data_IF_993804799318
#
_entry.id   IF_993804799318
#
_cell.length_a   1.000
_cell.length_b   1.000
_cell.length_c   1.000
_cell.angle_alpha   90.00
_cell.angle_beta   90.00
_cell.angle_gamma   90.00
#
_symmetry.space_group_name_H-M   'P 1'
#
loop_
_entity.id
_entity.type
_entity.pdbx_description
1 polymer ?
#
# COMPACT_ATOMS: atom_id res chain seq x y z
N UNK A 1 8.15 -7.25 -14.23
CA UNK A 1 7.75 -8.51 -15.30
C UNK A 1 6.77 -8.41 -15.86
N UNK A 2 6.62 -7.41 -17.30
CA UNK A 2 5.62 -7.24 -18.03
C UNK A 2 5.27 -8.39 -19.08
N UNK A 3 6.41 -9.00 -19.35
CA UNK A 3 6.46 -9.95 -20.17
C UNK A 3 6.42 -11.48 -19.57
N UNK A 4 5.37 -12.50 -19.99
CA UNK A 4 5.00 -13.79 -19.46
C UNK A 4 6.10 -14.86 -19.87
N UNK A 5 7.15 -14.26 -20.70
CA UNK A 5 8.16 -14.86 -21.82
C UNK A 5 9.07 -15.34 -20.13
N UNK A 6 9.42 -13.86 -19.64
CA UNK A 6 10.22 -14.17 -18.17
C UNK A 6 9.64 -14.98 -16.93
N UNK A 7 9.07 -15.69 -16.80
CA UNK A 7 8.29 -16.80 -16.41
C UNK A 7 9.18 -17.97 -16.69
N UNK A 8 9.54 -18.27 -17.82
CA UNK A 8 10.38 -19.64 -18.35
C UNK A 8 11.95 -19.61 -17.58
N UNK A 9 12.91 -18.50 -17.79
CA UNK A 9 14.02 -18.59 -17.29
C UNK A 9 13.98 -18.55 -15.79
N UNK A 10 13.10 -17.67 -15.39
CA UNK A 10 12.87 -17.73 -13.46
C UNK A 10 12.70 -19.14 -13.12
N UNK A 11 11.53 -19.55 -13.77
CA UNK A 11 10.93 -20.98 -13.69
C UNK A 11 12.65 -22.36 -13.03
N UNK A 12 13.32 -22.11 -14.92
CA UNK A 12 13.97 -23.06 -14.94
C UNK A 12 14.97 -23.32 -13.91
N UNK A 13 15.31 -21.39 -13.25
CA UNK A 13 16.49 -20.79 -12.33
C UNK A 13 16.15 -21.72 -11.15
N UNK A 14 14.68 -21.50 -10.53
CA UNK A 14 14.08 -21.83 -8.83
C UNK A 14 13.65 -23.14 -8.94
N UNK A 15 12.91 -23.58 -9.76
CA UNK A 15 11.93 -24.69 -9.42
C UNK A 15 12.47 -25.84 -9.32
N UNK A 16 12.37 -26.46 -7.95
CA UNK A 16 12.73 -27.78 -7.90
C UNK A 16 14.37 -27.92 -7.03
N UNK A 17 14.32 -26.31 -6.93
CA UNK A 17 15.98 -25.99 -6.35
C UNK A 17 16.16 -26.07 -4.46
N UNK A 18 16.87 -26.28 -3.90
CA UNK A 18 16.73 -26.17 -2.55
C UNK A 18 16.95 -24.28 -2.23
N UNK A 19 16.69 -24.04 -1.00
CA UNK A 19 17.03 -22.28 -0.97
C UNK A 19 18.43 -22.60 0.08
N UNK A 20 19.32 -21.88 -0.10
CA UNK A 20 20.59 -21.97 0.23
C UNK A 20 20.93 -21.55 1.64
N UNK A 21 19.94 -20.76 1.97
CA UNK A 21 20.27 -19.93 3.00
C UNK A 21 19.60 -20.62 4.27
N UNK A 22 20.09 -20.23 5.38
CA UNK A 22 19.17 -20.80 6.87
C UNK A 22 19.28 -21.90 7.19
N UNK A 23 20.15 -23.01 6.11
CA UNK A 23 20.15 -24.87 5.98
C UNK A 23 18.97 -25.28 5.94
N UNK A 24 17.88 -24.33 5.41
CA UNK A 24 16.35 -24.75 5.07
C UNK A 24 16.35 -26.23 3.81
N UNK A 25 15.98 -26.85 4.79
CA UNK A 25 15.24 -28.22 3.30
C UNK A 25 14.29 -28.03 2.37
N UNK A 26 13.88 -26.77 2.47
CA UNK A 26 12.20 -26.60 1.70
C UNK A 26 12.99 -26.28 0.47
N UNK A 27 12.19 -26.85 -1.10
CA UNK A 27 12.46 -26.55 -2.04
C UNK A 27 11.85 -25.69 -2.52
N UNK A 28 12.13 -25.00 -3.79
CA UNK A 28 11.49 -24.05 -4.52
C UNK A 28 10.31 -24.52 -5.53
N UNK A 29 9.09 -24.31 -5.63
CA UNK A 29 8.18 -24.47 -6.78
C UNK A 29 7.45 -23.34 -7.01
N UNK A 30 6.74 -23.13 -8.02
CA UNK A 30 6.26 -22.52 -8.64
C UNK A 30 4.76 -22.87 -9.47
N UNK A 31 3.71 -22.32 -8.84
CA UNK A 31 2.56 -22.15 -9.47
C UNK A 31 2.01 -20.99 -9.94
N UNK A 32 1.16 -20.67 -10.84
CA UNK A 32 0.37 -19.71 -10.96
C UNK A 32 -0.51 -19.09 -9.79
N UNK A 33 -0.69 -18.34 -9.17
CA UNK A 33 -0.65 -17.52 -8.76
C UNK A 33 -2.88 -17.17 -8.43
N UNK A 34 -3.38 -17.60 -7.86
CA UNK A 34 -5.39 -17.07 -7.58
C UNK A 34 -5.73 -16.08 -8.10
N UNK A 35 -5.14 -14.66 -8.36
CA UNK A 35 -5.52 -13.91 -8.55
C UNK A 35 -4.30 -13.18 -9.57
N UNK A 36 -4.91 -12.98 -10.58
CA UNK A 36 -3.68 -12.50 -11.87
C UNK A 36 -4.18 -11.51 -12.18
N UNK A 37 -2.64 -10.52 -12.34
CA UNK A 37 -2.55 -9.24 -13.22
C UNK A 37 -2.83 -7.73 -11.90
N UNK A 38 -1.46 -6.78 -12.13
CA UNK A 38 -1.76 -5.72 -11.14
C UNK A 38 -2.62 -5.20 -10.65
N UNK A 39 -4.01 -4.88 -11.68
CA UNK A 39 -5.08 -4.03 -11.19
C UNK A 39 -5.72 -5.28 -10.20
N UNK A 40 -5.62 -6.36 -10.42
CA UNK A 40 -6.63 -7.11 -9.39
C UNK A 40 -6.13 -7.47 -8.10
N UNK A 41 -4.66 -7.41 -8.33
CA UNK A 41 -3.84 -7.92 -7.06
C UNK A 41 -3.95 -6.30 -5.95
N UNK A 42 -4.12 -5.34 -7.00
CA UNK A 42 -4.37 -3.50 -5.88
C UNK A 42 -5.31 -3.88 -5.78
N UNK A 43 -6.53 -4.19 -6.08
CA UNK A 43 -7.64 -4.01 -5.78
C UNK A 43 -8.35 -4.80 -4.67
N UNK A 44 -7.41 -6.26 -4.69
CA UNK A 44 -7.50 -7.22 -3.51
C UNK A 44 -7.01 -7.00 -1.95
N UNK A 45 -5.64 -6.26 -2.21
CA UNK A 45 -5.17 -5.38 -1.04
C UNK A 45 -5.35 -4.17 -0.48
N UNK A 46 -6.19 -3.24 -1.92
CA UNK A 46 -6.29 -1.83 -1.39
C UNK A 46 -7.11 -1.82 -0.08
N UNK A 47 -8.00 -2.46 0.07
CA UNK A 47 -8.84 -2.20 1.43
C UNK A 47 -8.38 -3.46 2.58
N UNK A 48 -7.47 -4.37 2.01
CA UNK A 48 -6.99 -5.41 3.22
C UNK A 48 -6.22 -4.53 5.01
N UNK A 49 -6.62 -4.90 5.78
CA UNK A 49 -5.88 -4.52 7.05
C UNK A 49 -4.39 -5.03 7.12
N UNK A 50 -3.88 -6.06 5.98
CA UNK A 50 -2.23 -5.71 5.72
C UNK A 50 -1.90 -4.64 5.72
N UNK A 51 -2.69 -3.64 4.86
CA UNK A 51 -2.06 -1.86 4.78
C UNK A 51 -1.81 -1.14 6.05
N UNK A 52 -2.39 -1.71 7.42
CA UNK A 52 -2.22 -0.91 8.48
C UNK A 52 -1.07 -1.47 9.20
N UNK A 53 -0.38 -2.54 8.78
CA UNK A 53 1.43 -3.64 9.53
C UNK A 53 2.13 -2.88 9.11
N UNK A 54 3.27 -3.11 9.43
CA UNK A 54 4.83 -2.56 9.09
C UNK A 54 5.31 -2.70 7.94
N UNK A 55 5.29 -1.45 7.32
CA UNK A 55 6.07 -1.15 6.17
C UNK A 55 6.54 -2.57 5.14
N UNK A 56 7.28 -2.89 6.19
CA UNK A 56 8.43 -5.00 5.06
C UNK A 56 7.38 -5.34 5.15
N UNK A 57 5.92 -5.45 5.74
CA UNK A 57 5.24 -6.60 5.35
C UNK A 57 3.91 -6.60 4.56
N UNK A 58 3.74 -5.10 4.05
CA UNK A 58 3.11 -4.47 3.35
C UNK A 58 3.15 -4.88 1.34
N UNK A 59 2.38 -4.76 0.74
CA UNK A 59 2.69 -4.95 -0.74
C UNK A 59 3.67 -4.53 -1.37
N UNK A 60 4.28 -4.47 -2.20
CA UNK A 60 5.25 -3.40 -2.70
C UNK A 60 4.60 -3.31 -4.30
N UNK A 61 4.94 -2.37 -5.02
CA UNK A 61 4.11 -2.28 -6.29
C UNK A 61 5.71 -1.93 -7.32
N UNK A 62 5.86 -1.81 -8.35
CA UNK A 62 6.98 -1.26 -9.38
C UNK A 62 6.07 -0.65 -10.21
N UNK A 63 6.86 0.23 -11.06
CA UNK A 63 6.38 0.75 -12.00
C UNK A 63 6.62 -0.20 -13.56
N UNK A 64 6.11 -0.09 -13.97
CA UNK A 64 5.88 -1.50 -15.01
C UNK A 64 6.50 -1.36 -16.34
N UNK A 65 6.69 0.10 -17.02
CA UNK A 65 6.51 0.60 -17.99
C UNK A 65 7.19 1.87 -18.31
N UNK A 66 7.95 2.49 -19.07
CA UNK A 66 8.45 3.67 -19.15
C UNK A 66 9.81 4.24 -18.67
N UNK A 67 10.05 5.22 -18.43
CA UNK A 67 11.92 5.69 -18.01
C UNK A 67 11.97 5.03 -16.66
N UNK A 68 10.87 5.14 -15.66
CA UNK A 68 10.91 4.87 -14.70
C UNK A 68 10.45 3.21 -14.36
N UNK A 69 10.61 2.42 -15.16
CA UNK A 69 10.58 0.98 -15.03
C UNK A 69 11.35 0.42 -14.42
N UNK A 70 10.82 -0.50 -13.15
CA UNK A 70 11.61 -1.42 -12.17
C UNK A 70 11.90 -0.66 -10.89
N UNK A 71 11.22 0.73 -11.24
CA UNK A 71 11.71 1.47 -9.30
C UNK A 71 10.47 1.15 -8.85
N UNK A 72 9.98 1.43 -7.75
CA UNK A 72 9.09 1.59 -6.60
C UNK A 72 8.22 2.07 -6.72
N UNK A 73 6.84 2.14 -6.57
CA UNK A 73 5.64 2.56 -6.61
C UNK A 73 5.07 2.75 -5.14
N UNK A 74 4.30 3.83 -5.11
CA UNK A 74 3.49 3.74 -3.71
C UNK A 74 2.09 2.76 -4.35
N UNK A 75 2.15 1.96 -2.99
CA UNK A 75 0.81 1.45 -3.18
C UNK A 75 -0.71 2.67 -3.14
N UNK A 76 -1.54 2.55 -3.99
CA UNK A 76 -2.85 2.77 -4.58
C UNK A 76 -3.78 2.62 -3.29
N UNK A 77 -3.63 3.48 -1.85
CA UNK A 77 -4.41 2.92 -0.81
C UNK A 77 -6.06 3.71 -0.95
N UNK A 78 -6.65 2.77 -0.64
CA UNK A 78 -8.67 3.32 -1.12
C UNK A 78 -8.92 4.53 0.57
N UNK A 79 -9.77 4.80 -0.22
CA UNK A 79 -10.42 5.75 0.85
C UNK A 79 -10.79 5.33 2.08
N UNK A 80 -11.13 4.30 2.20
CA UNK A 80 -11.69 3.28 3.51
C UNK A 80 -10.70 3.04 4.18
N UNK A 81 -9.58 3.38 4.05
CA UNK A 81 -8.44 3.14 5.39
C UNK A 81 -8.65 3.61 7.10
N UNK A 82 -9.82 2.97 7.20
CA UNK A 82 -9.94 2.74 8.87
C UNK A 82 -8.78 2.70 9.70
N UNK A 83 -8.49 4.13 10.00
CA UNK A 83 -7.43 4.01 11.22
C UNK A 83 -7.63 3.00 12.35
N UNK A 84 -6.88 2.02 13.04
CA UNK A 84 -7.17 1.43 14.01
C UNK A 84 -7.72 2.24 15.10
N UNK A 85 -8.40 2.89 15.22
CA UNK A 85 -9.08 3.49 17.06
C UNK A 85 -9.02 2.37 17.91
N UNK A 86 -8.14 2.29 18.48
CA UNK A 86 -8.04 1.18 19.94
C UNK A 86 -7.31 -0.10 19.59
N UNK A 87 -5.91 -0.07 19.74
CA UNK A 87 -5.59 -0.72 20.08
C UNK A 87 -3.53 -0.43 20.35
N UNK A 88 -3.44 0.72 21.28
CA UNK A 88 -1.96 1.00 21.97
C UNK A 88 -1.09 0.01 21.84
N UNK A 89 -0.36 -0.86 21.22
CA UNK A 89 0.71 -1.75 21.58
C UNK A 89 2.01 -1.07 21.16
N UNK A 90 2.61 -0.72 22.62
CA UNK A 90 4.01 -0.27 23.18
C UNK A 90 4.63 -0.96 22.26
N UNK A 91 5.39 -0.56 21.17
CA UNK A 91 6.65 -1.06 20.86
C UNK A 91 7.91 -0.18 21.03
N UNK A 92 8.28 -0.21 22.21
CA UNK A 92 9.21 0.26 22.72
C UNK A 92 10.59 0.25 21.74
N UNK A 93 11.26 0.56 20.94
CA UNK A 93 12.33 0.87 19.90
C UNK A 93 13.13 1.62 19.36
N UNK A 94 13.43 2.93 20.45
CA UNK A 94 14.61 3.89 20.17
C UNK A 94 14.68 4.93 19.10
N UNK A 95 14.91 5.75 19.44
CA UNK A 95 15.34 7.49 18.63
C UNK A 95 16.50 7.30 17.79
N UNK A 96 16.28 8.17 16.71
CA UNK A 96 17.13 9.13 16.63
C UNK A 96 16.83 9.83 16.01
N UNK A 97 17.83 11.53 16.21
CA UNK A 97 17.27 12.21 15.63
C UNK A 97 17.23 13.17 14.44
N UNK A 98 16.35 13.68 13.60
CA UNK A 98 16.81 14.47 12.77
C UNK A 98 15.58 15.78 12.50
N UNK A 99 16.06 17.04 12.60
CA UNK A 99 15.98 18.46 13.02
C UNK A 99 13.95 19.04 12.78
N UNK A 100 13.87 19.83 13.46
CA UNK A 100 13.41 20.94 13.76
C UNK A 100 12.91 21.57 12.57
N UNK A 101 12.02 21.79 11.61
CA UNK A 101 11.13 23.16 10.99
C UNK A 101 10.27 23.40 10.90
N UNK A 102 9.00 24.31 12.11
CA UNK A 102 8.27 24.86 12.19
C UNK A 102 7.60 26.08 11.62
N UNK A 103 6.87 26.10 10.48
CA UNK A 103 6.12 27.36 10.05
C UNK A 103 4.79 27.13 9.89
N UNK A 104 3.64 27.43 10.80
CA UNK A 104 2.46 28.16 10.64
C UNK A 104 1.42 27.76 9.40
N UNK A 105 0.82 26.72 9.48
CA UNK A 105 -1.03 27.52 9.67
C UNK A 105 -1.92 28.30 8.50
N UNK A 106 -2.89 27.69 8.06
CA UNK A 106 -4.18 27.82 8.33
C UNK A 106 -5.11 27.09 7.63
N UNK A 107 -5.99 26.29 8.48
CA UNK A 107 -6.79 25.19 8.10
C UNK A 107 -8.17 26.07 8.61
N UNK A 108 -9.38 26.73 7.57
CA UNK A 108 -10.32 26.86 7.50
C UNK A 108 -11.33 26.35 8.22
N UNK A 109 -11.67 25.96 9.04
CA UNK A 109 -13.02 25.56 9.58
C UNK A 109 -13.98 26.00 10.66
N UNK A 110 -14.92 26.40 10.30
CA UNK A 110 -15.82 26.69 11.36
C UNK A 110 -16.97 27.08 11.01
N UNK A 111 -18.16 26.01 10.65
CA UNK A 111 -19.33 25.84 10.96
C UNK A 111 -20.08 26.26 10.59
N UNK A 112 -21.21 26.28 9.77
CA UNK A 112 -22.95 26.61 9.64
C UNK A 112 -23.50 27.25 10.33
N UNK A 113 -24.61 27.67 9.85
CA UNK A 113 -25.78 28.37 10.31
C UNK A 113 -26.68 28.17 9.00
N UNK A 114 -27.82 27.24 8.99
CA UNK A 114 -28.85 27.54 8.16
C UNK A 114 -29.78 28.33 8.85
N UNK A 115 -30.25 29.85 7.78
CA UNK A 115 -31.59 30.23 7.94
C UNK A 115 -32.37 30.62 6.23
N UNK A 116 -33.29 29.37 6.62
CA UNK A 116 -34.15 29.52 5.18
C UNK A 116 -35.12 31.01 5.45
N UNK A 117 -35.15 31.69 4.48
CA UNK A 117 -36.38 32.85 4.72
C UNK A 117 -37.26 32.78 3.14
N UNK A 118 -38.30 32.39 3.30
CA UNK A 118 -39.11 32.38 2.38
C UNK A 118 -39.67 33.18 1.27
N UNK A 119 -39.90 33.57 0.11
CA UNK A 119 -40.51 34.67 -0.43
C UNK A 119 -42.03 34.49 -0.09
N UNK A 120 -42.78 36.40 -0.13
CA UNK A 120 -43.80 36.11 0.41
C UNK A 120 -44.26 36.87 -0.80
N UNK A 121 -45.12 36.96 -2.12
CA UNK A 121 -45.89 38.15 -2.96
C UNK A 121 -46.54 39.00 -2.21
N UNK A 122 -46.88 40.68 -2.29
CA UNK A 122 -48.01 40.75 -2.38
C UNK A 122 -48.04 42.38 -3.35
N UNK A 123 -48.91 42.20 -4.41
CA UNK A 123 -49.28 42.92 -5.04
C UNK A 123 -48.96 44.27 -5.48
#
# INVERSE_FOLDING_TARGET
MTNPRHIIPFYQTFNGKKWEKFNSEKMASLAYARIQGKASLIAHFQNSSLMNEDKRCRPILFHSDGPNAGDQEPFPMGTNIRARSGRSRTSSGEETHHDIQTTMTNCDTSNGVDTSVSTKDTE
#
